data_IF_028339793335
#
_entry.id   IF_028339793335
#
_cell.length_a   1.000
_cell.length_b   1.000
_cell.length_c   1.000
_cell.angle_alpha   90.00
_cell.angle_beta   90.00
_cell.angle_gamma   90.00
#
_symmetry.space_group_name_H-M   'P 1'
#
loop_
_entity.id
_entity.type
_entity.pdbx_description
1 polymer ?
#
# COMPACT_ATOMS: atom_id res chain seq x y z
N UNK A 1 14.89 -3.14 3.58
CA UNK A 1 13.52 -3.42 3.48
C UNK A 1 12.37 -2.85 4.48
N UNK A 2 12.04 -2.45 5.14
CA UNK A 2 11.31 -2.69 6.15
C UNK A 2 9.96 -2.99 6.01
N UNK A 3 9.73 -4.71 6.93
CA UNK A 3 9.28 -5.65 5.79
C UNK A 3 8.23 -5.82 7.15
N UNK A 4 7.98 -5.06 8.82
CA UNK A 4 7.52 -5.25 9.27
C UNK A 4 6.47 -4.32 9.70
N UNK A 5 5.53 -4.56 9.68
CA UNK A 5 4.41 -3.12 10.08
C UNK A 5 4.48 -2.99 11.55
N UNK A 6 4.46 -1.70 11.98
CA UNK A 6 4.85 -0.63 13.26
C UNK A 6 3.33 -0.93 14.39
N UNK A 7 2.46 -1.33 13.67
CA UNK A 7 1.31 -1.66 14.72
C UNK A 7 1.00 -2.95 14.30
N UNK A 8 0.07 -3.39 15.30
CA UNK A 8 -0.85 -4.61 15.00
C UNK A 8 -2.05 -4.98 14.46
N UNK A 9 -2.29 -5.95 13.76
CA UNK A 9 -3.29 -6.46 13.40
C UNK A 9 -4.62 -5.88 13.95
N UNK A 10 -5.30 -5.15 13.70
CA UNK A 10 -6.73 -4.84 14.10
C UNK A 10 -7.77 -6.15 14.19
N UNK A 11 -7.39 -7.42 13.47
CA UNK A 11 -8.53 -8.86 13.30
C UNK A 11 -7.46 -9.14 14.61
N UNK A 12 -8.24 -9.45 15.80
CA UNK A 12 -7.51 -10.75 17.04
C UNK A 12 -7.21 -12.15 16.22
N UNK A 13 -5.80 -12.64 16.57
CA UNK A 13 -5.38 -13.76 16.38
C UNK A 13 -4.73 -13.47 14.34
N UNK A 14 -5.02 -12.77 13.73
CA UNK A 14 -4.50 -12.22 12.34
C UNK A 14 -3.08 -11.82 12.38
N UNK A 15 -2.10 -12.34 11.65
CA UNK A 15 -1.07 -11.42 11.74
C UNK A 15 -1.09 -9.98 10.92
N UNK A 16 -0.14 -9.00 11.40
CA UNK A 16 -0.12 -8.05 11.44
C UNK A 16 0.27 -7.81 9.61
N UNK A 17 -0.54 -7.61 8.52
CA UNK A 17 -0.24 -7.64 7.05
C UNK A 17 -1.17 -5.89 6.82
N UNK A 18 -0.57 -5.51 5.85
CA UNK A 18 -1.27 -4.65 4.97
C UNK A 18 -2.89 -4.24 5.41
N UNK A 19 -3.36 -5.17 4.84
CA UNK A 19 -5.29 -5.17 4.74
C UNK A 19 -5.37 -5.61 6.26
N UNK A 20 -5.08 -6.29 7.57
CA UNK A 20 -5.39 -6.10 8.77
C UNK A 20 -4.49 -5.34 10.02
N UNK A 21 -3.68 -4.32 9.47
CA UNK A 21 -3.56 -3.13 9.92
C UNK A 21 -3.98 -2.05 9.72
N UNK A 22 -4.31 -2.06 7.86
CA UNK A 22 -5.53 -0.75 7.72
C UNK A 22 -6.60 -0.75 8.22
N UNK A 23 -7.32 -2.04 8.66
CA UNK A 23 -8.81 -1.96 9.40
C UNK A 23 -9.17 -1.36 10.79
N UNK A 24 -7.94 -1.04 11.14
CA UNK A 24 -7.77 -0.17 12.21
C UNK A 24 -8.51 1.38 11.67
N UNK A 25 -9.15 1.39 10.60
CA UNK A 25 -9.67 3.06 9.76
C UNK A 25 -9.93 2.39 8.65
N UNK A 26 -11.39 1.54 8.73
CA UNK A 26 -11.91 1.10 7.26
C UNK A 26 -11.80 1.96 6.02
N UNK A 27 -12.76 3.31 6.57
CA UNK A 27 -13.01 4.34 5.85
C UNK A 27 -11.81 5.06 5.11
N UNK A 28 -10.76 4.78 5.93
CA UNK A 28 -9.27 5.53 4.86
C UNK A 28 -8.56 4.62 3.90
N UNK A 29 -8.54 3.29 4.13
CA UNK A 29 -8.49 2.24 3.26
C UNK A 29 -9.45 2.08 1.69
N UNK A 30 -10.70 2.48 2.17
CA UNK A 30 -11.40 2.62 1.10
C UNK A 30 -11.11 3.99 0.20
N UNK A 31 -10.66 5.19 0.61
CA UNK A 31 -10.30 6.40 -0.03
C UNK A 31 -9.05 6.29 -0.43
N UNK A 32 -8.00 5.09 0.42
CA UNK A 32 -6.97 4.90 -0.36
C UNK A 32 -6.86 4.27 -1.47
N UNK A 33 -8.04 3.15 -1.64
CA UNK A 33 -8.11 2.14 -2.56
C UNK A 33 -8.88 3.06 -3.92
N UNK A 34 -9.65 3.98 -4.07
CA UNK A 34 -10.10 4.93 -4.52
C UNK A 34 -9.13 5.57 -5.49
N UNK A 35 -8.07 6.02 -4.46
CA UNK A 35 -6.93 7.16 -5.33
C UNK A 35 -6.24 6.44 -6.01
N UNK A 36 -5.91 5.38 -5.04
CA UNK A 36 -5.01 4.29 -5.81
C UNK A 36 -5.35 3.69 -6.91
N UNK A 37 -6.81 3.71 -7.20
CA UNK A 37 -7.11 3.18 -8.70
C UNK A 37 -7.68 3.96 -9.54
N UNK A 38 -7.52 4.90 -9.52
CA UNK A 38 -7.62 6.39 -10.48
C UNK A 38 -5.70 6.38 -10.68
N UNK A 39 -4.77 6.36 -10.16
CA UNK A 39 -3.59 6.81 -10.58
C UNK A 39 -3.02 5.24 -11.30
N UNK A 40 -3.33 4.31 -10.55
CA UNK A 40 -3.05 3.28 -11.42
C UNK A 40 -3.75 2.52 -12.58
N UNK A 41 -5.00 2.96 -12.72
CA UNK A 41 -5.61 2.52 -14.06
C UNK A 41 -6.37 3.42 -15.00
N UNK A 42 -6.06 4.89 -14.92
CA UNK A 42 -6.05 5.98 -15.47
C UNK A 42 -4.98 6.73 -15.59
N UNK A 43 -4.99 7.25 -16.56
CA UNK A 43 -3.92 8.31 -16.95
C UNK A 43 -2.89 8.47 -18.48
N UNK A 44 -1.94 8.71 -18.96
CA UNK A 44 -0.87 9.07 -19.86
C UNK A 44 -0.20 8.71 -19.95
N UNK A 45 0.82 7.68 -18.25
CA UNK A 45 1.61 7.49 -18.34
C UNK A 45 1.56 5.84 -18.19
N UNK A 46 2.21 5.07 -18.91
CA UNK A 46 2.27 3.44 -19.27
C UNK A 46 2.56 2.77 -17.63
N UNK A 47 1.88 1.60 -17.71
CA UNK A 47 2.00 1.00 -16.69
C UNK A 47 3.47 0.40 -16.10
N UNK A 48 4.30 0.16 -16.88
CA UNK A 48 5.66 -0.29 -16.61
C UNK A 48 6.50 0.90 -16.35
N UNK A 49 6.24 2.46 -16.53
CA UNK A 49 6.65 3.54 -15.70
C UNK A 49 6.07 3.39 -14.35
N UNK A 50 4.81 3.13 -14.03
CA UNK A 50 4.34 3.51 -13.05
C UNK A 50 4.76 2.52 -12.15
N UNK A 51 5.54 1.21 -12.29
CA UNK A 51 5.68 0.50 -11.81
C UNK A 51 7.68 0.32 -11.37
N UNK A 52 7.81 0.60 -12.31
CA UNK A 52 9.04 0.81 -12.05
C UNK A 52 9.40 2.27 -10.99
N UNK A 53 8.45 3.41 -11.57
CA UNK A 53 8.65 4.35 -10.28
C UNK A 53 8.24 3.53 -9.12
N UNK A 54 7.05 3.30 -8.49
CA UNK A 54 6.72 2.57 -7.65
C UNK A 54 8.11 1.91 -6.65
N UNK A 55 8.50 1.16 -7.68
CA UNK A 55 9.73 -0.04 -7.22
C UNK A 55 10.61 0.67 -6.50
N UNK A 56 11.23 1.85 -7.41
CA UNK A 56 12.41 2.93 -7.07
C UNK A 56 12.03 3.87 -5.67
N UNK A 57 10.99 3.56 -5.76
CA UNK A 57 10.40 4.69 -4.60
C UNK A 57 10.44 3.81 -3.21
N UNK A 58 9.88 2.59 -3.30
CA UNK A 58 9.94 1.31 -2.17
C UNK A 58 11.28 1.44 -1.85
N UNK A 59 12.37 1.00 -2.79
CA UNK A 59 13.75 1.10 -2.37
C UNK A 59 14.23 2.16 -1.51
N UNK A 60 13.72 3.49 -2.35
CA UNK A 60 14.55 4.77 -1.48
C UNK A 60 13.70 5.01 0.21
N UNK A 61 12.49 4.37 0.13
CA UNK A 61 11.48 4.28 1.33
C UNK A 61 11.93 3.87 2.24
N UNK A 62 12.50 2.84 1.94
CA UNK A 62 12.88 1.15 2.89
C UNK A 62 11.67 0.41 2.80
N UNK A 63 10.25 0.51 1.79
CA UNK A 63 9.38 0.01 1.94
C UNK A 63 9.23 -1.76 0.99
N UNK A 64 9.78 -2.40 2.36
CA UNK A 64 9.46 -3.91 1.77
C UNK A 64 7.99 -4.63 0.80
N UNK A 65 7.17 -4.33 1.19
CA UNK A 65 5.91 -4.37 0.80
C UNK A 65 5.40 -3.64 -0.61
#
# INVERSE_FOLDING_TARGET
MSTKPRFDSAIPGAPPEFGTVMMHTPEIIAKFGELYAEFWQRGIVSQEIKEMTRIRNARITDCGF
#
